data_IF_660037101380
#
_entry.id   IF_660037101380
#
_cell.length_a   1.000
_cell.length_b   1.000
_cell.length_c   1.000
_cell.angle_alpha   90.00
_cell.angle_beta   90.00
_cell.angle_gamma   90.00
#
_symmetry.space_group_name_H-M   'P 1'
#
loop_
_entity.id
_entity.type
_entity.pdbx_description
1 polymer ?
#
# COMPACT_ATOMS: atom_id res chain seq x y z
N UNK A 1 -21.83 -56.44 18.73
CA UNK A 1 -21.68 -56.87 17.57
C UNK A 1 -20.40 -58.03 17.53
N UNK A 2 -20.15 -59.24 17.35
CA UNK A 2 -19.03 -60.12 17.35
C UNK A 2 -18.11 -60.07 16.04
N UNK A 3 -17.16 -60.08 16.35
CA UNK A 3 -16.07 -59.74 15.23
C UNK A 3 -16.21 -61.02 14.53
N UNK A 4 -16.63 -62.24 14.38
CA UNK A 4 -16.56 -63.49 13.56
C UNK A 4 -17.87 -62.87 12.38
N UNK A 5 -19.21 -62.17 13.29
CA UNK A 5 -20.01 -62.20 12.24
C UNK A 5 -20.18 -61.07 10.99
N UNK A 6 -19.02 -60.03 11.60
CA UNK A 6 -18.49 -59.16 10.55
C UNK A 6 -17.72 -59.57 9.33
N UNK A 7 -16.89 -60.68 9.52
CA UNK A 7 -16.15 -60.92 8.58
C UNK A 7 -17.14 -62.08 7.68
N UNK A 8 -18.44 -62.38 8.32
CA UNK A 8 -19.24 -63.14 7.61
C UNK A 8 -19.96 -62.47 6.44
N UNK A 9 -20.28 -61.19 6.65
CA UNK A 9 -20.73 -60.03 5.47
C UNK A 9 -19.58 -59.83 4.42
N UNK A 10 -18.38 -60.28 4.73
CA UNK A 10 -17.42 -59.77 3.77
C UNK A 10 -16.65 -58.37 4.31
N UNK A 11 -16.66 -57.85 5.43
CA UNK A 11 -15.80 -56.94 5.50
C UNK A 11 -14.91 -57.47 6.47
N UNK A 12 -13.40 -57.09 5.80
CA UNK A 12 -12.08 -57.20 6.88
C UNK A 12 -11.56 -56.42 7.73
N UNK A 13 -11.03 -57.07 8.46
CA UNK A 13 -10.61 -56.19 9.83
C UNK A 13 -9.93 -54.72 9.27
N UNK A 14 -9.04 -54.78 8.17
CA UNK A 14 -8.47 -53.96 7.57
C UNK A 14 -9.36 -52.89 7.09
N UNK A 15 -10.60 -53.27 6.29
CA UNK A 15 -11.85 -52.64 5.90
C UNK A 15 -12.25 -51.71 7.24
N UNK A 16 -12.80 -52.22 8.11
CA UNK A 16 -13.19 -51.77 9.19
C UNK A 16 -12.35 -50.66 9.84
N UNK A 17 -11.35 -51.07 10.04
CA UNK A 17 -10.18 -49.95 10.58
C UNK A 17 -10.12 -48.66 9.95
N UNK A 18 -9.87 -48.95 8.46
CA UNK A 18 -9.82 -48.19 7.53
C UNK A 18 -11.42 -47.07 7.57
N UNK A 19 -12.84 -47.51 7.30
CA UNK A 19 -13.92 -47.10 7.73
C UNK A 19 -13.88 -46.06 8.88
N UNK A 20 -13.10 -47.06 10.24
CA UNK A 20 -13.48 -45.86 11.53
C UNK A 20 -12.56 -44.75 11.63
N UNK A 21 -11.40 -45.22 10.77
CA UNK A 21 -10.39 -44.11 11.06
C UNK A 21 -11.16 -42.63 10.25
N UNK A 22 -11.31 -43.21 8.67
CA UNK A 22 -11.76 -42.48 7.74
C UNK A 22 -13.32 -41.31 8.36
N UNK A 23 -13.86 -42.27 9.62
CA UNK A 23 -15.34 -41.99 9.99
C UNK A 23 -14.61 -40.75 11.00
N UNK A 24 -13.89 -41.38 11.82
CA UNK A 24 -13.21 -40.17 13.17
C UNK A 24 -12.29 -38.72 12.46
N UNK A 25 -11.72 -39.29 11.19
CA UNK A 25 -10.50 -38.07 10.54
C UNK A 25 -12.32 -37.42 10.07
N UNK A 26 -13.15 -37.75 9.18
CA UNK A 26 -14.34 -36.00 8.90
C UNK A 26 -15.06 -36.27 9.96
N UNK A 27 -15.33 -36.76 10.71
CA UNK A 27 -16.11 -36.31 12.41
C UNK A 27 -15.02 -34.53 12.32
N UNK A 28 -13.39 -35.06 12.31
CA UNK A 28 -12.57 -34.17 13.09
C UNK A 28 -12.72 -33.10 12.27
N UNK A 29 -12.85 -33.47 10.89
CA UNK A 29 -12.69 -31.86 9.81
C UNK A 29 -13.95 -31.43 9.63
N UNK A 30 -15.17 -31.85 10.17
CA UNK A 30 -15.88 -30.93 9.50
C UNK A 30 -16.88 -30.76 10.91
N UNK A 31 -17.73 -29.84 10.55
CA UNK A 31 -18.67 -29.81 11.45
C UNK A 31 -19.97 -28.85 11.23
N UNK A 32 -21.47 -29.51 11.74
CA UNK A 32 -22.38 -29.82 10.91
C UNK A 32 -22.96 -28.20 11.63
N UNK A 33 -23.56 -27.25 10.95
CA UNK A 33 -24.23 -25.89 11.21
C UNK A 33 -25.75 -25.55 10.34
N UNK A 34 -26.35 -24.53 10.63
CA UNK A 34 -27.39 -24.44 9.94
C UNK A 34 -27.16 -23.18 9.04
N UNK A 35 -27.87 -23.05 7.80
CA UNK A 35 -27.54 -22.26 6.65
C UNK A 35 -28.74 -21.40 6.47
N UNK A 36 -28.51 -20.16 7.00
CA UNK A 36 -30.04 -19.30 6.82
C UNK A 36 -30.85 -18.92 5.86
N UNK A 37 -30.11 -18.88 4.59
CA UNK A 37 -30.21 -18.93 3.52
C UNK A 37 -30.68 -20.12 2.46
N UNK A 38 -30.81 -21.48 3.05
CA UNK A 38 -31.61 -22.42 2.14
C UNK A 38 -31.88 -23.30 3.24
N UNK A 39 -32.21 -22.72 4.79
CA UNK A 39 -33.06 -23.79 5.92
C UNK A 39 -32.59 -25.18 5.85
N UNK A 40 -31.27 -25.10 5.85
CA UNK A 40 -30.98 -26.85 5.35
C UNK A 40 -29.88 -26.65 6.20
N UNK A 41 -29.53 -28.18 7.07
CA UNK A 41 -28.29 -28.51 7.71
C UNK A 41 -27.12 -28.63 6.71
N UNK A 42 -26.16 -27.87 7.05
CA UNK A 42 -25.45 -28.23 6.13
C UNK A 42 -23.48 -28.31 7.00
N UNK A 43 -22.92 -29.01 6.11
CA UNK A 43 -21.31 -29.38 6.65
C UNK A 43 -20.14 -28.26 6.48
N UNK A 44 -20.45 -28.03 7.51
CA UNK A 44 -18.68 -26.96 7.25
C UNK A 44 -17.56 -27.10 7.41
N UNK A 45 -16.58 -27.08 6.83
CA UNK A 45 -15.04 -27.41 6.95
C UNK A 45 -14.91 -26.62 8.65
N UNK A 46 -14.15 -27.76 9.48
CA UNK A 46 -13.63 -27.29 11.24
C UNK A 46 -12.66 -26.41 10.51
N UNK A 47 -12.22 -25.51 11.80
CA UNK A 47 -11.25 -24.94 12.03
C UNK A 47 -9.71 -25.47 11.76
N UNK A 48 -9.71 -26.73 12.51
CA UNK A 48 -8.54 -27.29 12.52
C UNK A 48 -8.37 -27.40 10.76
N UNK A 49 -9.37 -27.94 10.18
CA UNK A 49 -9.11 -28.35 8.70
C UNK A 49 -8.43 -27.40 8.00
N UNK A 50 -9.00 -25.76 7.97
CA UNK A 50 -8.92 -24.75 7.75
C UNK A 50 -7.27 -24.38 8.51
N UNK A 51 -6.89 -24.72 9.55
CA UNK A 51 -5.37 -24.30 10.30
C UNK A 51 -4.60 -25.08 9.50
N UNK A 52 -4.86 -26.45 9.34
CA UNK A 52 -3.41 -27.22 8.55
C UNK A 52 -3.55 -26.89 7.27
N UNK A 53 -4.73 -26.58 6.42
CA UNK A 53 -4.48 -26.15 5.16
C UNK A 53 -3.73 -24.81 5.02
N UNK A 54 -4.13 -23.88 5.75
CA UNK A 54 -3.18 -22.49 6.04
C UNK A 54 -1.45 -23.10 6.45
N UNK A 55 -1.52 -23.96 7.07
CA UNK A 55 0.11 -24.13 7.26
C UNK A 55 0.69 -24.96 6.27
N UNK A 56 -0.25 -26.09 5.57
CA UNK A 56 0.36 -26.52 4.57
C UNK A 56 0.49 -25.23 3.30
N UNK A 57 -0.09 -24.89 3.13
CA UNK A 57 0.03 -23.35 1.91
C UNK A 57 1.16 -22.91 2.23
N UNK A 58 1.24 -21.90 3.69
CA UNK A 58 2.30 -21.25 4.58
C UNK A 58 3.62 -22.08 3.84
N UNK A 59 3.81 -23.47 4.19
CA UNK A 59 4.81 -24.22 3.93
C UNK A 59 5.71 -24.50 2.44
N UNK A 60 4.33 -24.26 1.65
CA UNK A 60 4.07 -24.59 0.08
C UNK A 60 5.20 -23.32 -0.46
N UNK A 61 4.35 -22.22 -0.07
CA UNK A 61 4.90 -21.13 -0.14
C UNK A 61 6.53 -20.54 0.06
N UNK A 62 6.31 -20.59 1.28
CA UNK A 62 7.81 -20.09 1.42
C UNK A 62 8.49 -21.40 0.80
N UNK A 63 8.57 -22.22 0.38
CA UNK A 63 9.68 -23.29 -0.19
C UNK A 63 9.24 -23.08 -1.52
N UNK A 64 8.57 -22.34 -2.62
CA UNK A 64 8.49 -21.88 -3.76
C UNK A 64 9.30 -20.63 -3.88
N UNK A 65 8.90 -19.96 -2.79
CA UNK A 65 10.02 -18.10 -2.81
C UNK A 65 11.16 -18.61 -2.56
N UNK A 66 11.48 -19.67 -1.74
CA UNK A 66 12.53 -19.64 -1.58
C UNK A 66 13.68 -20.42 -2.39
N UNK A 67 12.90 -21.09 -3.48
CA UNK A 67 13.41 -21.87 -4.82
C UNK A 67 13.16 -20.59 -5.85
N UNK A 68 12.33 -19.74 -5.95
CA UNK A 68 12.49 -18.69 -6.42
C UNK A 68 13.50 -17.55 -6.52
N UNK A 69 14.39 -17.51 -5.08
CA UNK A 69 15.04 -16.41 -4.69
C UNK A 69 16.24 -17.18 -5.43
N UNK A 70 17.03 -18.70 -5.16
CA UNK A 70 17.92 -19.29 -5.79
C UNK A 70 17.82 -19.14 -7.30
N UNK A 71 17.10 -19.20 -7.85
CA UNK A 71 17.00 -19.65 -9.07
C UNK A 71 16.61 -19.02 -10.56
N UNK A 72 15.28 -18.26 -10.00
CA UNK A 72 14.33 -17.35 -10.98
C UNK A 72 15.14 -15.99 -10.64
N UNK A 73 15.10 -15.33 -9.78
CA UNK A 73 15.06 -14.56 -9.38
C UNK A 73 17.01 -13.78 -10.23
N UNK A 74 17.94 -14.42 -10.07
CA UNK A 74 18.96 -14.13 -10.37
C UNK A 74 19.16 -14.06 -11.89
N UNK A 75 18.33 -15.42 -12.73
CA UNK A 75 18.41 -15.64 -13.79
C UNK A 75 17.17 -14.36 -14.71
N UNK A 76 16.79 -14.25 -14.11
CA UNK A 76 15.66 -12.89 -14.51
C UNK A 76 16.28 -11.52 -14.30
N UNK A 77 17.02 -10.97 -13.29
CA UNK A 77 18.70 -9.98 -13.10
C UNK A 77 18.98 -10.28 -14.95
N UNK A 78 20.01 -11.38 -14.83
CA UNK A 78 20.79 -11.53 -15.78
C UNK A 78 20.41 -11.28 -17.38
N UNK A 79 18.96 -12.05 -17.94
CA UNK A 79 17.66 -11.86 -18.56
C UNK A 79 17.78 -9.66 -19.18
N UNK A 80 17.64 -9.40 -17.92
CA UNK A 80 16.82 -8.31 -17.98
C UNK A 80 18.52 -7.60 -18.49
N UNK A 81 19.41 -8.06 -17.73
CA UNK A 81 20.95 -6.46 -17.95
C UNK A 81 21.17 -7.31 -19.79
N UNK A 82 21.34 -8.25 -20.05
CA UNK A 82 21.31 -8.60 -21.30
C UNK A 82 20.82 -8.34 -22.60
N UNK A 83 19.42 -7.88 -22.03
CA UNK A 83 18.19 -7.21 -22.97
C UNK A 83 19.21 -6.22 -23.70
N UNK A 84 19.30 -6.35 -25.01
CA UNK A 84 19.69 -4.48 -25.77
C UNK A 84 18.39 -3.82 -25.76
N UNK A 85 18.29 -2.79 -24.55
CA UNK A 85 17.32 -1.93 -24.84
C UNK A 85 17.33 -0.35 -26.15
N UNK A 86 17.80 -0.78 -27.49
CA UNK A 86 17.83 -0.09 -28.42
C UNK A 86 16.38 0.74 -28.81
N UNK A 87 16.46 1.98 -28.62
CA UNK A 87 14.92 2.72 -29.30
C UNK A 87 14.72 2.03 -30.50
N UNK A 88 13.58 1.53 -31.40
CA UNK A 88 12.91 1.10 -32.56
C UNK A 88 12.21 2.18 -32.92
N UNK A 89 12.14 2.53 -34.48
CA UNK A 89 11.39 3.24 -35.29
C UNK A 89 9.82 1.68 -35.12
N UNK A 90 8.58 2.73 -35.43
CA UNK A 90 7.53 1.92 -35.67
C UNK A 90 7.86 1.19 -36.57
N UNK A 91 8.90 0.21 -37.27
CA UNK A 91 8.71 -0.93 -38.17
C UNK A 91 10.37 -1.57 -37.61
N UNK A 92 10.42 -1.45 -36.23
CA UNK A 92 11.43 -1.81 -35.50
C UNK A 92 12.27 -1.98 -36.34
N UNK A 93 13.12 -0.98 -36.54
CA UNK A 93 14.79 -0.33 -37.29
C UNK A 93 15.53 0.08 -35.78
N UNK A 94 16.84 -0.25 -35.58
CA UNK A 94 17.59 0.36 -34.33
C UNK A 94 17.83 1.53 -34.54
N UNK A 95 17.03 2.63 -34.10
CA UNK A 95 17.53 4.47 -33.81
C UNK A 95 18.30 4.87 -32.78
N UNK A 96 18.99 4.34 -32.69
CA UNK A 96 20.08 4.76 -31.63
C UNK A 96 21.34 3.38 -31.10
N UNK A 97 22.02 3.96 -29.93
CA UNK A 97 23.63 2.79 -29.52
C UNK A 97 22.37 1.94 -28.63
N UNK A 98 23.19 0.51 -29.09
CA UNK A 98 22.73 0.11 -27.80
C UNK A 98 22.49 0.26 -26.46
N UNK A 99 22.33 0.07 -25.07
CA UNK A 99 21.61 0.31 -24.08
C UNK A 99 21.62 -0.85 -23.34
N UNK A 100 21.85 -0.85 -21.75
CA UNK A 100 21.72 -1.63 -21.35
C UNK A 100 20.81 -1.58 -20.35
N UNK A 101 19.60 -2.25 -19.70
CA UNK A 101 18.32 -1.80 -18.58
C UNK A 101 18.78 -0.60 -17.89
N UNK A 102 19.65 -0.37 -17.06
CA UNK A 102 20.37 0.00 -16.27
C UNK A 102 20.75 1.73 -16.80
N UNK A 103 21.26 1.87 -18.27
CA UNK A 103 21.78 3.07 -18.49
C UNK A 103 20.34 3.42 -19.53
N UNK A 104 19.59 2.43 -19.82
CA UNK A 104 18.23 3.13 -20.58
C UNK A 104 17.18 3.50 -19.40
N UNK A 105 16.90 2.59 -17.99
CA UNK A 105 16.05 3.50 -16.85
C UNK A 105 16.79 4.87 -16.85
N UNK A 106 18.49 5.52 -16.24
CA UNK A 106 18.83 5.89 -16.22
C UNK A 106 18.66 7.28 -17.54
N UNK A 107 18.76 6.76 -18.57
CA UNK A 107 18.52 7.84 -19.89
C UNK A 107 17.20 8.13 -19.63
N UNK A 108 16.04 7.62 -19.56
CA UNK A 108 14.66 8.13 -19.34
C UNK A 108 14.43 8.51 -18.40
N UNK A 109 15.15 8.43 -17.02
CA UNK A 109 15.18 9.60 -15.82
C UNK A 109 15.65 11.34 -16.43
N UNK A 110 16.69 10.67 -16.65
CA UNK A 110 17.80 12.39 -17.43
C UNK A 110 16.40 12.89 -18.38
N UNK A 111 16.19 12.27 -19.30
CA UNK A 111 14.87 12.53 -20.02
C UNK A 111 13.96 13.30 -19.80
N UNK A 112 12.95 12.57 -18.70
CA UNK A 112 12.14 13.26 -18.13
C UNK A 112 12.63 14.47 -17.19
N UNK A 113 13.62 14.37 -16.50
CA UNK A 113 13.97 15.26 -15.25
C UNK A 113 14.18 16.43 -16.17
N UNK A 114 14.75 16.95 -17.57
CA UNK A 114 15.52 17.82 -18.40
C UNK A 114 14.52 18.46 -19.46
N UNK A 115 13.08 17.30 -19.45
CA UNK A 115 12.09 17.83 -20.41
C UNK A 115 11.42 19.35 -20.02
N UNK A 116 11.32 19.81 -20.76
CA UNK A 116 10.51 21.44 -20.71
C UNK A 116 9.38 21.15 -20.45
N UNK A 117 8.68 22.07 -19.14
CA UNK A 117 7.47 21.76 -18.71
C UNK A 117 6.83 23.10 -18.35
N UNK A 118 5.55 23.15 -18.26
CA UNK A 118 4.60 24.58 -17.69
C UNK A 118 5.16 24.72 -15.86
N UNK A 119 4.15 25.81 -15.21
CA UNK A 119 4.38 26.21 -14.31
C UNK A 119 4.13 25.11 -12.95
N UNK A 120 3.23 24.28 -13.60
CA UNK A 120 2.48 23.11 -13.02
C UNK A 120 3.14 21.44 -13.01
N UNK A 121 4.56 21.60 -14.05
CA UNK A 121 5.53 20.81 -13.87
C UNK A 121 4.48 19.41 -14.86
N UNK A 122 4.06 19.82 -15.62
CA UNK A 122 3.08 19.11 -17.03
C UNK A 122 4.50 19.43 -18.23
N UNK A 123 4.61 18.13 -19.43
CA UNK A 123 4.73 18.49 -20.71
C UNK A 123 3.56 18.68 -21.48
N UNK A 124 3.80 19.12 -22.82
CA UNK A 124 2.75 19.11 -23.68
C UNK A 124 2.24 17.93 -23.67
N UNK A 125 3.47 16.71 -23.86
CA UNK A 125 2.55 15.01 -23.83
C UNK A 125 1.70 14.41 -22.76
N UNK A 126 1.94 15.16 -21.58
CA UNK A 126 1.46 14.73 -20.27
C UNK A 126 -0.22 15.61 -20.04
N UNK A 127 -0.29 16.99 -20.48
CA UNK A 127 -1.98 17.49 -21.35
C UNK A 127 -1.91 16.53 -21.73
N UNK A 128 -1.93 16.32 -23.44
CA UNK A 128 -2.53 15.72 -23.95
C UNK A 128 -2.80 14.19 -24.13
N UNK A 129 -2.20 13.40 -23.10
CA UNK A 129 -2.39 12.65 -22.52
C UNK A 129 -3.77 12.44 -21.16
N UNK A 130 -3.86 13.75 -20.75
CA UNK A 130 -4.85 13.99 -19.96
C UNK A 130 -6.17 14.41 -20.58
N UNK A 131 -6.29 14.53 -22.04
CA UNK A 131 -6.99 15.20 -22.91
C UNK A 131 -7.19 16.81 -22.56
N UNK A 132 -6.39 17.62 -21.63
CA UNK A 132 -6.48 18.99 -21.28
C UNK A 132 -5.65 19.85 -22.26
N UNK A 133 -5.95 21.29 -22.50
CA UNK A 133 -5.23 22.16 -23.45
C UNK A 133 -4.37 22.44 -23.39
N UNK A 134 -3.41 22.21 -24.43
CA UNK A 134 -2.33 22.76 -24.76
C UNK A 134 -2.36 24.26 -25.10
N UNK A 135 -2.87 24.92 -25.42
CA UNK A 135 -3.04 25.64 -26.01
C UNK A 135 -2.64 27.25 -25.09
N UNK A 136 -2.45 27.02 -23.90
CA UNK A 136 -1.74 28.40 -23.07
C UNK A 136 -0.45 27.53 -22.39
N UNK A 137 -0.24 26.78 -22.69
CA UNK A 137 0.98 25.69 -22.73
C UNK A 137 2.24 26.46 -22.81
N UNK A 138 3.58 27.04 -21.71
CA UNK A 138 4.49 27.87 -22.16
C UNK A 138 5.79 26.68 -21.12
N UNK A 139 6.75 27.16 -21.71
CA UNK A 139 7.94 26.16 -21.15
C UNK A 139 8.54 27.02 -19.53
N UNK A 140 8.73 26.66 -19.13
CA UNK A 140 8.69 27.59 -17.82
C UNK A 140 10.28 27.08 -17.33
N UNK A 141 11.02 25.91 -18.20
CA UNK A 141 11.91 25.27 -18.01
C UNK A 141 11.96 24.00 -17.48
N UNK A 142 13.21 23.24 -17.20
CA UNK A 142 13.14 21.58 -16.71
C UNK A 142 12.54 21.20 -15.85
N UNK A 143 11.77 20.35 -16.45
CA UNK A 143 11.07 19.56 -14.87
C UNK A 143 11.62 19.38 -13.35
N UNK A 144 12.71 19.50 -13.32
CA UNK A 144 13.47 18.69 -11.87
C UNK A 144 13.48 20.61 -11.47
N UNK A 145 13.95 21.51 -12.34
CA UNK A 145 14.24 22.64 -11.62
C UNK A 145 12.79 23.42 -11.09
N UNK A 146 11.45 23.22 -11.91
CA UNK A 146 10.14 23.84 -11.48
C UNK A 146 9.77 22.75 -10.65
N UNK A 147 9.63 21.48 -10.44
CA UNK A 147 9.37 21.13 -9.39
C UNK A 147 10.05 21.43 -8.24
N UNK A 148 11.29 21.61 -8.48
CA UNK A 148 11.66 21.71 -7.30
C UNK A 148 11.51 23.25 -6.45
N UNK A 149 11.47 24.47 -7.54
CA UNK A 149 10.97 25.75 -7.35
C UNK A 149 9.39 25.45 -6.27
N UNK A 150 8.76 24.70 -6.89
CA UNK A 150 7.16 24.25 -6.53
C UNK A 150 7.32 24.26 -4.63
N UNK A 151 8.19 23.66 -4.82
CA UNK A 151 8.38 22.34 -3.54
C UNK A 151 8.63 23.33 -2.51
N UNK A 152 9.70 24.21 -2.81
CA UNK A 152 10.31 24.88 -2.02
C UNK A 152 9.18 26.72 -1.67
N UNK A 153 9.07 27.05 -2.40
CA UNK A 153 7.65 27.90 -2.34
C UNK A 153 6.57 27.10 -1.38
N UNK A 154 6.07 26.50 -1.85
CA UNK A 154 5.25 25.53 -0.85
C UNK A 154 5.13 25.46 0.17
N UNK A 155 7.04 24.89 0.55
CA UNK A 155 6.86 24.33 1.79
C UNK A 155 7.47 26.06 2.64
N UNK A 156 8.07 26.58 2.32
CA UNK A 156 7.81 28.13 2.83
C UNK A 156 6.43 28.56 3.14
N UNK A 157 5.80 28.59 1.90
CA UNK A 157 4.12 29.40 2.38
C UNK A 157 3.82 29.00 3.73
N UNK A 158 3.62 27.29 3.25
CA UNK A 158 3.09 26.90 4.75
C UNK A 158 3.91 27.04 5.67
N UNK A 159 5.39 26.66 5.91
CA UNK A 159 6.14 27.24 7.20
C UNK A 159 5.89 29.21 7.76
N UNK A 160 5.70 29.83 6.41
CA UNK A 160 5.41 31.26 6.76
C UNK A 160 3.77 31.50 7.67
N UNK A 161 2.83 30.27 6.88
CA UNK A 161 1.50 31.01 7.59
C UNK A 161 1.77 29.90 8.83
N UNK A 162 2.21 29.11 9.29
CA UNK A 162 2.07 28.64 10.60
C UNK A 162 2.91 29.19 11.70
N UNK A 163 3.86 29.74 10.99
CA UNK A 163 4.97 30.73 12.25
C UNK A 163 3.79 31.90 11.91
N UNK A 164 2.90 32.59 11.46
CA UNK A 164 1.96 34.08 11.85
C UNK A 164 1.54 33.26 12.72
N UNK A 165 0.51 32.41 12.18
CA UNK A 165 -0.91 31.48 13.09
C UNK A 165 -0.08 31.46 14.66
N UNK A 166 1.18 31.24 14.93
CA UNK A 166 1.75 31.13 16.28
C UNK A 166 2.12 32.39 17.20
N UNK A 167 2.61 33.29 16.25
CA UNK A 167 2.44 34.37 16.49
C UNK A 167 1.36 35.17 17.00
N UNK A 168 0.20 34.49 16.00
CA UNK A 168 -1.38 35.61 16.57
C UNK A 168 -1.50 35.04 17.82
N UNK A 169 -1.55 33.47 18.11
CA UNK A 169 -1.96 33.07 19.28
C UNK A 169 -1.76 33.22 20.56
N UNK A 170 0.25 33.99 20.32
CA UNK A 170 0.68 34.33 21.09
C UNK A 170 0.42 35.91 21.89
N UNK A 171 -0.05 37.15 20.63
CA UNK A 171 -0.74 38.11 20.76
C UNK A 171 -2.06 37.80 21.22
N UNK A 172 -2.88 37.12 20.92
CA UNK A 172 -4.33 36.70 21.05
C UNK A 172 -4.10 36.44 22.95
N UNK A 173 -3.20 35.95 23.01
CA UNK A 173 -3.45 35.28 25.09
C UNK A 173 -2.48 36.43 25.59
N UNK A 174 -1.60 37.22 25.12
CA UNK A 174 -1.10 38.00 25.85
C UNK A 174 -2.62 39.15 25.83
N UNK A 175 -2.93 39.62 24.88
CA UNK A 175 -4.28 40.36 25.24
C UNK A 175 -5.39 39.84 26.06
N UNK A 176 -5.52 39.05 25.71
CA UNK A 176 -6.87 38.16 26.98
C UNK A 176 -6.26 38.25 28.64
N UNK A 177 -5.03 38.11 28.68
CA UNK A 177 -4.27 38.00 29.90
C UNK A 177 -4.61 39.76 30.50
N UNK A 178 -3.85 40.70 29.63
CA UNK A 178 -4.20 42.29 30.45
C UNK A 178 -5.74 42.30 29.99
N UNK A 179 -6.38 41.61 29.63
CA UNK A 179 -7.82 42.75 30.02
C UNK A 179 -8.51 41.46 30.94
N UNK A 180 -7.84 40.20 31.37
CA UNK A 180 -8.08 39.56 32.82
C UNK A 180 -7.51 40.62 33.77
N UNK A 181 -6.31 41.01 33.80
CA UNK A 181 -5.32 41.50 34.59
C UNK A 181 -6.10 43.47 34.60
N UNK A 182 -6.56 43.81 33.74
CA UNK A 182 -7.17 45.29 33.56
C UNK A 182 -8.85 45.11 34.25
N UNK A 183 -9.66 44.12 34.33
CA UNK A 183 -10.81 43.43 35.24
C UNK A 183 -10.49 43.52 36.59
N UNK A 184 -9.29 42.96 36.62
CA UNK A 184 -9.15 42.23 38.15
C UNK A 184 -8.75 43.74 38.92
N UNK A 185 -7.77 44.64 38.45
CA UNK A 185 -7.57 45.82 38.78
C UNK A 185 -8.48 46.82 39.06
N UNK A 186 -9.69 46.72 38.39
CA UNK A 186 -11.21 47.60 38.64
C UNK A 186 -11.68 46.93 38.86
N UNK A 187 -11.52 45.93 39.59
CA UNK A 187 -12.54 45.57 40.33
C UNK A 187 -11.62 45.06 42.27
N UNK A 188 -10.76 45.28 42.06
CA UNK A 188 -9.63 45.69 43.48
C UNK A 188 -10.28 46.99 43.99
N UNK A 189 -10.05 47.66 42.66
CA UNK A 189 -10.53 49.36 43.00
C UNK A 189 -11.24 49.49 43.25
N UNK A 190 -12.72 48.98 43.43
CA UNK A 190 -13.85 48.79 43.47
C UNK A 190 -14.75 48.45 44.80
N UNK A 191 -13.62 47.57 45.44
CA UNK A 191 -13.60 47.26 46.76
C UNK A 191 -13.34 48.03 47.68
N UNK A 192 -14.76 49.08 48.62
CA UNK A 192 -14.58 49.75 49.23
C UNK A 192 -13.71 49.31 50.65
N UNK A 193 -12.97 49.94 50.96
CA UNK A 193 -11.82 49.62 52.14
C UNK A 193 -13.11 50.67 53.14
N UNK A 194 -14.21 49.64 53.79
CA UNK A 194 -14.23 49.69 55.23
C UNK A 194 -13.51 50.51 56.63
N UNK A 195 -13.35 51.62 56.39
CA UNK A 195 -12.81 52.48 57.48
C UNK A 195 -13.53 51.82 58.74
N UNK A 196 -12.78 51.15 59.87
CA UNK A 196 -13.31 50.99 60.88
C UNK A 196 -13.42 52.09 62.09
#
# INVERSE_FOLDING_TARGET
MDLQTLEALGISKEDLAERIVGSAVDQLLSSTGFNPDTEEETRYESRFKREVEARVQQSVDAKIAALAEVHVLPRVGEMIESADMKVTNKYGESKGPAMTFKEYIAHRAQVYMTEDVDYHGNSKADLEAKNESTYNWRSCGPRLTVLMRNYIRDSLETQAKAAVNDVNKVIAANIAKAAQDAIAAASANLKVTVAA
#
